data_IF_033261274863
#
_entry.id   IF_033261274863
#
_cell.length_a   1.000
_cell.length_b   1.000
_cell.length_c   1.000
_cell.angle_alpha   90.00
_cell.angle_beta   90.00
_cell.angle_gamma   90.00
#
_symmetry.space_group_name_H-M   'P 1'
#
loop_
_entity.id
_entity.type
_entity.pdbx_description
1 polymer ?
#
# COMPACT_ATOMS: atom_id res chain seq x y z
N UNK A 1 17.97 -11.91 68.82
CA UNK A 1 17.96 -11.20 68.35
C UNK A 1 17.32 -11.46 67.79
N UNK A 2 17.48 -10.85 66.70
CA UNK A 2 17.19 -10.75 66.45
C UNK A 2 17.34 -10.45 64.82
N UNK A 3 16.82 -10.52 64.47
CA UNK A 3 16.79 -10.11 63.80
C UNK A 3 16.15 -9.70 62.62
N UNK A 4 15.78 -9.96 62.25
CA UNK A 4 15.80 -9.47 61.52
C UNK A 4 15.10 -9.61 60.21
N UNK A 5 15.21 -9.76 59.31
CA UNK A 5 15.04 -9.48 59.23
C UNK A 5 14.37 -9.01 57.99
N UNK A 6 14.04 -8.78 57.09
CA UNK A 6 13.76 -8.77 56.44
C UNK A 6 13.38 -8.69 55.58
N UNK A 7 13.03 -8.30 55.00
CA UNK A 7 12.97 -7.96 54.19
C UNK A 7 12.28 -7.80 53.04
N UNK A 8 12.20 -8.22 52.68
CA UNK A 8 11.71 -7.92 51.78
C UNK A 8 11.29 -7.48 50.67
N UNK A 9 11.58 -7.87 50.13
CA UNK A 9 11.37 -7.26 49.72
C UNK A 9 10.60 -6.97 48.31
N UNK A 10 10.55 -6.80 48.20
CA UNK A 10 10.30 -6.78 47.22
C UNK A 10 9.65 -6.51 46.23
N UNK A 11 9.72 -6.85 45.72
CA UNK A 11 9.68 -6.85 44.75
C UNK A 11 9.20 -6.58 44.24
N UNK A 12 8.67 -6.11 43.20
CA UNK A 12 8.15 -6.44 43.02
C UNK A 12 7.94 -5.58 41.90
N UNK A 13 8.02 -5.72 41.44
CA UNK A 13 7.62 -5.66 39.95
C UNK A 13 7.41 -5.73 39.28
N UNK A 14 6.99 -5.20 39.01
CA UNK A 14 6.76 -4.74 38.02
C UNK A 14 6.05 -4.92 37.18
N UNK A 15 5.79 -4.95 36.54
CA UNK A 15 5.35 -5.29 35.84
C UNK A 15 4.87 -4.69 34.73
N UNK A 16 5.12 -4.55 34.22
CA UNK A 16 4.47 -4.67 33.65
C UNK A 16 3.99 -4.17 32.74
N UNK A 17 3.61 -3.81 32.53
CA UNK A 17 4.00 -3.42 31.71
C UNK A 17 3.11 -3.75 30.89
N UNK A 18 3.48 -3.99 30.59
CA UNK A 18 2.90 -4.31 29.53
C UNK A 18 2.12 -4.41 28.48
N UNK A 19 2.13 -4.94 28.57
CA UNK A 19 1.12 -5.25 28.49
C UNK A 19 -0.08 -4.55 27.65
N UNK A 20 0.25 -4.16 27.55
CA UNK A 20 -0.63 -3.42 27.39
C UNK A 20 -1.11 -3.25 25.99
N UNK A 21 -0.38 -2.77 25.69
CA UNK A 21 -0.41 -2.47 24.12
C UNK A 21 -1.00 -3.43 23.47
N UNK A 22 -2.14 -3.31 22.79
CA UNK A 22 -2.47 -3.78 21.19
C UNK A 22 -1.09 -4.15 20.19
N UNK A 23 -0.83 -4.86 19.77
CA UNK A 23 0.19 -4.48 18.45
C UNK A 23 -0.29 -3.36 17.51
N UNK A 24 0.26 -2.65 16.82
CA UNK A 24 0.12 -1.76 15.76
C UNK A 24 0.09 -2.52 14.92
N UNK A 25 -1.20 -2.11 13.96
CA UNK A 25 -2.15 -2.66 12.85
C UNK A 25 -0.65 -3.06 12.29
N UNK A 26 -0.99 -4.53 11.62
CA UNK A 26 0.20 -4.69 9.91
C UNK A 26 0.35 -3.42 8.99
N UNK A 27 0.91 -3.05 8.62
CA UNK A 27 1.96 -2.84 6.96
C UNK A 27 1.86 -2.74 6.41
N UNK A 28 2.05 -2.14 5.17
CA UNK A 28 3.20 -2.91 4.03
C UNK A 28 3.80 -1.97 3.60
N UNK A 29 4.84 -1.62 2.88
CA UNK A 29 5.32 -1.10 2.24
C UNK A 29 5.58 -1.61 0.62
N UNK A 30 4.56 -0.76 -0.02
CA UNK A 30 3.94 -0.81 -1.39
C UNK A 30 5.09 0.05 -2.57
N UNK A 31 5.68 -0.70 -3.65
CA UNK A 31 6.24 0.02 -4.36
C UNK A 31 6.02 -0.76 -5.83
N UNK A 32 5.72 0.31 -7.04
CA UNK A 32 4.63 0.19 -8.11
C UNK A 32 5.85 0.46 -9.28
N UNK A 33 6.08 -0.29 -10.34
CA UNK A 33 6.80 0.04 -11.61
C UNK A 33 5.87 -0.14 -12.78
N UNK A 34 5.47 1.45 -13.19
CA UNK A 34 4.69 1.44 -14.51
C UNK A 34 5.51 1.15 -15.92
N UNK A 35 4.86 0.68 -16.71
CA UNK A 35 5.27 0.20 -18.31
C UNK A 35 4.52 0.62 -19.31
N UNK A 36 4.98 0.84 -19.95
CA UNK A 36 4.65 0.64 -21.68
C UNK A 36 4.43 -0.58 -21.74
N UNK A 37 3.36 -1.28 -22.19
CA UNK A 37 2.92 -2.80 -22.25
C UNK A 37 3.63 -3.07 -23.73
N UNK A 38 3.57 -2.20 -24.64
CA UNK A 38 3.80 -2.11 -26.05
C UNK A 38 5.79 -2.78 -25.92
N UNK A 39 6.84 -1.86 -25.35
CA UNK A 39 7.97 -2.19 -25.35
C UNK A 39 8.69 -1.83 -24.09
N UNK A 40 7.73 -2.29 -22.63
CA UNK A 40 8.28 -2.34 -21.36
C UNK A 40 8.86 -1.24 -21.11
N UNK A 41 9.20 -0.26 -21.30
CA UNK A 41 9.84 0.54 -21.47
C UNK A 41 9.05 1.99 -19.84
N UNK A 42 9.89 2.11 -18.82
CA UNK A 42 9.22 2.80 -17.96
C UNK A 42 8.21 4.16 -18.56
N UNK A 43 7.32 4.50 -17.82
CA UNK A 43 6.45 5.31 -17.78
C UNK A 43 6.56 6.46 -16.35
N UNK A 44 7.18 7.52 -16.91
CA UNK A 44 7.87 8.68 -15.78
C UNK A 44 6.43 9.63 -15.64
N UNK A 45 5.83 10.20 -14.49
CA UNK A 45 5.13 11.04 -13.94
C UNK A 45 3.65 10.39 -14.34
N UNK A 46 3.75 9.23 -14.59
CA UNK A 46 1.75 8.53 -13.96
C UNK A 46 1.63 8.63 -12.78
N UNK A 47 0.37 8.99 -12.55
CA UNK A 47 -0.07 9.31 -11.34
C UNK A 47 -0.70 7.37 -10.82
N UNK A 48 -0.28 7.41 -9.46
CA UNK A 48 -0.28 5.96 -9.02
C UNK A 48 -1.42 6.39 -7.87
N UNK A 49 -2.57 6.20 -7.72
CA UNK A 49 -3.60 6.42 -6.75
C UNK A 49 -4.28 5.29 -6.56
N UNK A 50 -3.96 5.55 -5.02
CA UNK A 50 -4.51 4.26 -3.94
C UNK A 50 -5.52 4.82 -3.29
N UNK A 51 -6.94 3.92 -2.85
CA UNK A 51 -7.89 3.62 -2.28
C UNK A 51 -8.17 3.02 -1.75
N UNK A 52 -8.95 2.80 -0.28
CA UNK A 52 -9.00 1.80 0.93
C UNK A 52 -10.78 1.10 -0.47
N UNK A 53 -10.67 0.36 0.06
CA UNK A 53 -11.99 -0.33 -0.22
C UNK A 53 -12.70 -1.65 0.79
N UNK A 54 -13.88 -0.64 1.10
CA UNK A 54 -14.67 -1.63 1.95
C UNK A 54 -15.34 -3.07 1.64
N UNK A 55 -15.64 -3.89 2.70
CA UNK A 55 -16.42 -4.94 2.55
C UNK A 55 -17.22 -4.96 1.41
N UNK A 56 -17.92 -3.85 1.11
CA UNK A 56 -18.96 -3.64 0.08
C UNK A 56 -18.40 -3.53 -1.08
N UNK A 57 -17.15 -3.26 -1.44
CA UNK A 57 -16.27 -2.72 -2.66
C UNK A 57 -16.33 -0.93 -2.90
N UNK A 58 -16.93 -0.49 -1.91
CA UNK A 58 -16.67 1.04 -2.17
C UNK A 58 -15.45 1.61 -1.83
N UNK A 59 -15.18 2.32 -2.57
CA UNK A 59 -13.56 2.96 -2.56
C UNK A 59 -14.23 4.14 -1.24
N UNK A 60 -13.15 4.37 -0.69
CA UNK A 60 -12.99 5.57 0.60
C UNK A 60 -12.99 6.83 -0.20
N UNK A 61 -13.24 7.97 0.40
CA UNK A 61 -12.96 9.00 0.50
C UNK A 61 -11.78 9.70 0.49
N UNK A 62 -11.37 10.14 -0.62
CA UNK A 62 -9.72 10.62 -0.68
C UNK A 62 -8.98 10.03 -1.00
N UNK A 63 -8.01 9.80 -0.68
CA UNK A 63 -7.27 8.43 -1.85
C UNK A 63 -5.30 9.10 -1.66
N UNK A 64 -4.36 8.65 -1.71
CA UNK A 64 -2.91 9.02 -2.02
C UNK A 64 -2.91 8.73 -3.25
N UNK A 65 -2.16 9.78 -3.76
CA UNK A 65 -1.69 10.14 -5.14
C UNK A 65 -0.05 9.77 -5.77
N UNK A 66 0.58 8.99 -5.42
CA UNK A 66 1.94 8.76 -6.18
C UNK A 66 2.41 8.99 -7.26
N UNK A 67 3.64 10.00 -7.81
CA UNK A 67 4.02 10.24 -8.93
C UNK A 67 5.36 8.92 -9.09
N UNK A 68 4.72 8.39 -10.39
CA UNK A 68 6.48 7.56 -10.74
C UNK A 68 7.33 8.30 -11.31
N UNK A 69 8.65 8.25 -10.92
CA UNK A 69 10.26 8.93 -11.13
C UNK A 69 10.63 8.23 -13.15
N UNK A 70 11.92 8.57 -13.17
CA UNK A 70 12.22 8.33 -14.39
C UNK A 70 12.19 7.22 -14.83
N UNK A 71 12.33 6.50 -13.87
CA UNK A 71 12.24 4.57 -13.71
C UNK A 71 11.76 4.31 -13.94
N UNK A 72 10.13 4.92 -13.76
CA UNK A 72 8.36 4.83 -13.93
C UNK A 72 8.24 4.07 -12.40
N UNK A 73 8.67 4.30 -11.12
CA UNK A 73 8.37 3.67 -9.89
C UNK A 73 8.20 4.76 -8.85
N UNK A 74 7.35 3.88 -7.87
CA UNK A 74 6.67 5.13 -7.19
C UNK A 74 7.13 3.96 -5.94
N UNK A 75 6.82 4.67 -4.57
CA UNK A 75 6.93 3.87 -3.32
C UNK A 75 5.88 4.25 -2.38
N UNK A 76 6.39 3.94 -1.64
CA UNK A 76 5.05 4.54 -0.21
C UNK A 76 4.42 3.50 0.96
N UNK A 77 5.23 3.67 2.14
CA UNK A 77 4.94 2.65 3.07
C UNK A 77 3.72 2.95 3.79
N UNK A 78 3.74 1.99 5.45
CA UNK A 78 2.63 2.11 6.18
C UNK A 78 1.46 1.95 5.89
N UNK A 79 1.45 1.31 4.25
CA UNK A 79 -0.04 0.79 4.49
C UNK A 79 -0.87 -0.16 4.81
N UNK A 80 -2.04 0.20 5.69
CA UNK A 80 -2.50 -1.54 6.37
C UNK A 80 -3.08 -1.99 5.31
N UNK A 81 -3.02 -3.45 6.15
CA UNK A 81 -3.41 -4.71 4.77
C UNK A 81 -4.76 -4.51 5.28
N UNK A 82 -5.63 -4.85 4.06
CA UNK A 82 -6.56 -4.74 3.68
C UNK A 82 -6.85 -4.97 1.95
N UNK A 83 -8.18 -4.58 1.80
CA UNK A 83 -8.32 -4.50 0.52
C UNK A 83 -7.93 -2.86 -0.36
N UNK A 84 -7.09 -2.65 -1.19
CA UNK A 84 -6.56 -1.62 -1.84
C UNK A 84 -6.74 -1.52 -3.33
N UNK A 85 -7.95 -0.10 -3.51
CA UNK A 85 -7.77 -0.26 -4.84
C UNK A 85 -6.65 0.89 -5.88
N UNK A 86 -6.14 0.18 -6.90
CA UNK A 86 -5.13 0.66 -7.43
C UNK A 86 -5.42 1.23 -8.78
N UNK A 87 -5.20 2.50 -8.52
CA UNK A 87 -5.44 2.89 -10.45
C UNK A 87 -4.36 3.67 -10.68
N UNK A 88 -3.58 3.76 -11.83
CA UNK A 88 -2.69 4.44 -12.72
C UNK A 88 -3.49 4.82 -13.92
N UNK A 89 -2.72 6.12 -13.69
CA UNK A 89 -3.07 7.49 -14.98
C UNK A 89 -1.97 8.14 -15.42
N UNK A 90 -2.04 7.81 -16.95
CA UNK A 90 -1.17 8.64 -17.56
C UNK A 90 -1.80 9.12 -19.10
N UNK A 91 -1.40 9.90 -19.52
CA UNK A 91 -1.52 10.94 -20.30
C UNK A 91 -1.27 10.30 -22.01
N UNK A 92 -1.99 9.81 -22.35
CA UNK A 92 -1.78 8.92 -23.72
C UNK A 92 -1.97 7.09 -23.57
N UNK A 93 -2.59 6.67 -22.49
CA UNK A 93 -2.58 5.51 -21.85
C UNK A 93 -4.64 5.16 -21.65
N UNK A 94 -4.27 3.96 -21.56
CA UNK A 94 -6.02 3.87 -21.15
C UNK A 94 -5.29 3.78 -19.36
N UNK A 95 -6.88 3.69 -18.52
CA UNK A 95 -6.63 4.40 -17.24
C UNK A 95 -6.90 2.25 -17.01
N UNK A 96 -5.55 2.51 -15.76
CA UNK A 96 -5.51 0.82 -15.40
C UNK A 96 -6.35 1.21 -14.05
N UNK A 97 -7.06 -0.21 -13.36
CA UNK A 97 -7.61 0.13 -11.82
C UNK A 97 -8.13 -1.36 -11.99
N UNK A 98 -7.50 -1.76 -10.81
CA UNK A 98 -7.66 -3.17 -10.06
C UNK A 98 -7.60 -2.76 -8.60
N UNK A 99 -8.50 -4.22 -7.83
CA UNK A 99 -8.25 -4.15 -6.63
C UNK A 99 -7.45 -5.07 -6.07
N UNK A 100 -6.52 -5.21 -4.83
CA UNK A 100 -5.63 -6.09 -4.71
C UNK A 100 -5.80 -5.78 -3.42
N UNK A 101 -5.64 -7.03 -2.38
CA UNK A 101 -5.20 -7.58 -1.36
C UNK A 101 -4.21 -7.46 -0.96
N UNK A 102 -3.74 -7.00 0.43
CA UNK A 102 -2.39 -5.77 0.82
C UNK A 102 -2.34 -6.85 2.23
N UNK A 103 -1.49 -7.76 1.98
CA UNK A 103 -1.04 -8.75 3.11
C UNK A 103 0.12 -9.08 3.43
N UNK A 104 0.85 -8.83 2.99
CA UNK A 104 2.62 -8.92 3.48
C UNK A 104 3.40 -7.52 3.34
N UNK A 105 4.40 -7.50 4.35
CA UNK A 105 4.80 -6.80 4.54
C UNK A 105 5.60 -5.60 2.98
N UNK A 106 5.98 -6.16 2.37
CA UNK A 106 6.59 -6.02 1.07
C UNK A 106 5.62 -6.65 -0.50
N UNK A 107 5.51 -5.25 -1.15
CA UNK A 107 4.56 -6.12 -2.07
C UNK A 107 5.16 -4.98 -3.52
N UNK A 108 5.28 -6.04 -4.34
CA UNK A 108 5.47 -5.25 -5.49
C UNK A 108 4.29 -5.17 -6.61
N UNK A 109 3.62 -4.49 -7.76
CA UNK A 109 2.98 -4.04 -8.12
C UNK A 109 3.93 -3.60 -9.61
N UNK A 110 3.72 -4.82 -10.90
CA UNK A 110 4.22 -4.43 -11.87
C UNK A 110 2.68 -4.20 -13.11
N UNK A 111 2.75 -2.62 -13.57
CA UNK A 111 1.15 -2.35 -14.10
C UNK A 111 2.23 -1.87 -15.53
N UNK A 112 1.46 -2.46 -15.93
CA UNK A 112 1.76 -2.13 -17.92
C UNK A 112 0.67 -1.71 -18.26
N UNK A 113 0.51 -0.57 -18.55
CA UNK A 113 -0.04 0.93 -19.36
C UNK A 113 -0.39 0.21 -21.55
N UNK A 114 -1.80 0.09 -21.42
CA UNK A 114 -2.08 -0.05 -23.15
C UNK A 114 -2.32 1.46 -23.33
N UNK A 115 -1.71 1.89 -24.80
CA UNK A 115 -2.56 2.59 -25.52
C UNK A 115 -4.29 2.26 -25.24
N UNK A 116 -4.85 3.78 -25.79
CA UNK A 116 -6.01 3.58 -26.51
C UNK A 116 -6.14 2.80 -27.87
N UNK A 117 -7.34 1.60 -27.72
CA UNK A 117 -7.24 1.18 -28.84
C UNK A 117 -7.95 1.80 -29.79
N UNK A 118 -7.80 2.11 -31.18
CA UNK A 118 -8.58 2.67 -31.92
C UNK A 118 -9.92 2.37 -32.16
N UNK A 119 -10.60 2.95 -32.52
CA UNK A 119 -12.16 2.50 -32.07
C UNK A 119 -12.71 2.84 -34.24
N UNK A 120 -12.57 1.53 -34.40
CA UNK A 120 -13.11 1.51 -36.36
C UNK A 120 -14.41 1.52 -36.32
N UNK A 121 -14.85 2.99 -36.83
CA UNK A 121 -16.27 2.89 -37.54
C UNK A 121 -16.58 2.04 -38.61
N UNK A 122 -17.66 1.30 -38.24
CA UNK A 122 -18.48 0.50 -39.33
C UNK A 122 -19.42 1.67 -40.72
N UNK A 123 -19.38 2.78 -39.74
CA UNK A 123 -19.92 3.84 -40.67
C UNK A 123 -18.97 4.76 -41.26
N UNK A 124 -18.49 4.94 -42.28
CA UNK A 124 -17.73 5.87 -42.84
C UNK A 124 -18.73 6.73 -43.98
#
# INVERSE_FOLDING_TARGET
MTRSGVILAALLLPVLVAARDKPAPATANLTFTVLKDYNGKPIRNASVILHDVNERGRQSQGGLQLKTDNEGKASYGGIPYGKLRIQVIAPGYQTFGQDYDINQPEQEFVIRLKRPQEQYSIYK
#
